data_IF_950927868991
#
_entry.id   IF_950927868991
#
_cell.length_a   1.000
_cell.length_b   1.000
_cell.length_c   1.000
_cell.angle_alpha   90.00
_cell.angle_beta   90.00
_cell.angle_gamma   90.00
#
_symmetry.space_group_name_H-M   'P 1'
#
loop_
_entity.id
_entity.type
_entity.pdbx_description
1 polymer ?
#
# COMPACT_ATOMS: atom_id res chain seq x y z
N UNK A 1 45.70 -14.82 -10.68
CA UNK A 1 45.21 -14.17 -10.49
C UNK A 1 44.40 -13.19 -10.73
N UNK A 2 44.64 -12.50 -11.96
CA UNK A 2 43.30 -11.59 -12.50
C UNK A 2 42.36 -12.74 -12.82
N UNK A 3 41.85 -13.76 -13.33
CA UNK A 3 40.82 -14.54 -13.32
C UNK A 3 39.63 -15.01 -12.04
N UNK A 4 40.81 -14.82 -10.96
CA UNK A 4 40.29 -15.02 -9.52
C UNK A 4 39.19 -13.18 -9.12
N UNK A 5 40.10 -12.14 -9.21
CA UNK A 5 39.30 -10.98 -8.85
C UNK A 5 38.20 -10.58 -9.58
N UNK A 6 37.86 -11.66 -10.77
CA UNK A 6 36.66 -11.42 -11.85
C UNK A 6 35.73 -12.03 -11.58
N UNK A 7 35.92 -13.12 -10.84
CA UNK A 7 35.23 -14.38 -10.24
C UNK A 7 34.20 -13.97 -8.61
N UNK A 8 35.21 -13.01 -7.82
CA UNK A 8 34.84 -12.51 -6.65
C UNK A 8 33.86 -11.10 -7.02
N UNK A 9 34.38 -10.19 -7.96
CA UNK A 9 33.27 -9.34 -8.61
C UNK A 9 31.94 -10.02 -8.73
N UNK A 10 31.78 -11.32 -9.66
CA UNK A 10 30.41 -12.06 -10.62
C UNK A 10 29.54 -12.31 -8.87
N UNK A 11 30.62 -12.82 -8.06
CA UNK A 11 29.58 -13.09 -6.30
C UNK A 11 28.95 -12.04 -5.88
N UNK A 12 29.56 -11.06 -5.89
CA UNK A 12 29.40 -9.68 -4.88
C UNK A 12 28.16 -8.76 -5.62
N UNK A 13 27.07 -8.93 -6.60
CA UNK A 13 26.75 -8.56 -7.57
C UNK A 13 25.41 -9.60 -6.93
N UNK A 14 24.93 -10.11 -5.95
CA UNK A 14 24.19 -10.53 -5.47
C UNK A 14 23.06 -10.67 -4.08
N UNK A 15 23.58 -9.76 -3.80
CA UNK A 15 23.02 -9.11 -2.36
C UNK A 15 21.81 -8.12 -2.26
N UNK A 16 21.37 -7.79 -3.33
CA UNK A 16 20.59 -6.88 -3.35
C UNK A 16 18.80 -7.09 -2.94
N UNK A 17 19.13 -7.35 -1.49
CA UNK A 17 18.09 -7.92 -1.02
C UNK A 17 16.82 -7.18 -1.06
N UNK A 18 15.78 -7.16 -1.81
CA UNK A 18 14.33 -6.15 -1.73
C UNK A 18 14.26 -6.81 -0.42
N UNK A 19 14.02 -5.81 0.76
CA UNK A 19 13.39 -6.06 2.29
C UNK A 19 12.36 -6.64 1.88
N UNK A 20 11.98 -7.81 2.06
CA UNK A 20 10.24 -8.15 2.18
C UNK A 20 10.21 -8.73 3.50
N UNK A 21 9.01 -8.79 4.30
CA UNK A 21 8.54 -9.27 6.18
C UNK A 21 6.88 -9.34 5.78
N UNK A 22 7.33 -10.66 6.18
CA UNK A 22 5.40 -10.43 5.90
C UNK A 22 5.36 -11.84 7.52
N UNK A 23 4.15 -11.44 8.05
CA UNK A 23 3.78 -11.97 9.02
C UNK A 23 2.53 -12.81 8.89
N UNK A 24 1.68 -13.77 9.24
CA UNK A 24 0.81 -14.73 9.11
C UNK A 24 0.52 -15.12 10.83
N UNK A 25 -0.95 -14.50 11.14
CA UNK A 25 -1.59 -14.98 12.02
C UNK A 25 -1.62 -16.28 12.85
N UNK A 26 -0.99 -17.65 13.27
CA UNK A 26 -0.57 -18.96 13.36
C UNK A 26 -2.19 -19.30 12.65
N UNK A 27 -3.22 -19.47 13.02
CA UNK A 27 -5.04 -19.30 12.54
C UNK A 27 -5.22 -18.80 11.39
N UNK A 28 -3.99 -17.97 10.64
CA UNK A 28 -4.51 -17.05 9.14
C UNK A 28 -5.57 -17.69 8.34
N UNK A 29 -5.51 -19.09 8.48
CA UNK A 29 -6.26 -20.02 7.63
C UNK A 29 -7.74 -19.53 8.01
N UNK A 30 -8.21 -19.84 9.39
CA UNK A 30 -9.44 -19.61 9.67
C UNK A 30 -9.76 -18.61 9.59
N UNK A 31 -9.05 -17.71 10.20
CA UNK A 31 -9.83 -16.34 10.00
C UNK A 31 -9.95 -15.88 8.49
N UNK A 32 -9.09 -16.33 7.58
CA UNK A 32 -9.56 -16.11 6.01
C UNK A 32 -10.94 -16.80 5.54
N UNK A 33 -10.49 -17.79 6.04
CA UNK A 33 -12.39 -19.27 5.32
C UNK A 33 -13.64 -18.15 6.39
N UNK A 34 -13.17 -17.48 7.14
CA UNK A 34 -14.69 -16.72 8.42
C UNK A 34 -14.76 -15.75 7.63
N UNK A 35 -13.57 -14.79 6.89
CA UNK A 35 -13.88 -13.49 6.09
C UNK A 35 -14.82 -13.70 4.96
N UNK A 36 -15.66 -13.18 5.03
CA UNK A 36 -16.55 -12.73 3.74
C UNK A 36 -16.80 -11.58 3.12
N UNK A 37 -16.31 -10.82 3.94
CA UNK A 37 -16.28 -9.45 3.07
C UNK A 37 -14.79 -8.13 3.98
N UNK A 38 -14.48 -7.79 3.36
CA UNK A 38 -13.31 -7.04 3.27
C UNK A 38 -13.28 -5.29 2.61
N UNK A 39 -13.16 -4.75 3.87
CA UNK A 39 -13.03 -3.22 3.24
C UNK A 39 -11.43 -2.91 3.23
N UNK A 40 -11.02 -2.40 1.82
CA UNK A 40 -9.50 -1.91 1.80
C UNK A 40 -9.98 -0.53 1.90
N UNK A 41 -9.28 0.29 3.11
CA UNK A 41 -9.29 1.51 3.37
C UNK A 41 -8.02 2.67 2.96
N UNK A 42 -8.16 3.64 3.02
CA UNK A 42 -6.83 4.67 2.68
C UNK A 42 -5.88 4.39 3.50
N UNK A 43 -4.66 4.13 2.70
CA UNK A 43 -3.22 3.91 3.62
C UNK A 43 -2.66 5.55 4.16
N UNK A 44 -2.64 5.40 5.15
CA UNK A 44 -1.60 6.28 5.98
C UNK A 44 -0.40 6.79 4.65
N UNK A 45 -0.58 7.57 3.65
CA UNK A 45 0.88 8.44 2.79
C UNK A 45 1.41 9.39 3.40
N UNK A 46 2.82 9.16 3.46
CA UNK A 46 3.80 10.27 3.61
C UNK A 46 4.16 10.28 2.25
N UNK A 47 4.59 11.52 1.81
CA UNK A 47 5.58 11.86 0.30
C UNK A 47 6.39 12.86 1.04
N UNK A 48 7.58 11.93 0.73
CA UNK A 48 9.41 12.72 1.28
C UNK A 48 9.48 13.72 0.51
N UNK A 49 9.17 14.85 0.45
CA UNK A 49 10.02 15.45 -0.69
C UNK A 49 11.12 16.21 -0.23
N UNK A 50 11.94 16.75 -1.06
CA UNK A 50 13.18 17.14 -0.55
C UNK A 50 13.37 18.90 -0.04
N UNK A 51 13.72 19.14 0.61
CA UNK A 51 13.64 20.51 1.28
C UNK A 51 13.72 21.95 0.78
N UNK A 52 14.32 21.50 -0.97
CA UNK A 52 13.75 22.52 -2.08
C UNK A 52 12.44 22.60 -1.98
N UNK A 53 12.03 21.47 -2.70
CA UNK A 53 10.61 21.33 -3.02
C UNK A 53 9.60 21.50 -1.54
N UNK A 54 9.82 21.70 -0.53
CA UNK A 54 9.07 22.11 0.58
C UNK A 54 9.23 23.01 0.46
N UNK A 55 9.99 23.61 0.46
CA UNK A 55 9.67 25.48 0.22
C UNK A 55 8.53 26.11 -0.71
N UNK A 56 7.87 25.92 -1.80
CA UNK A 56 6.77 26.00 -3.09
C UNK A 56 5.53 25.01 -1.90
N UNK A 57 5.64 24.85 -0.84
CA UNK A 57 4.40 23.90 -0.71
C UNK A 57 3.89 24.62 0.58
N UNK A 58 2.50 24.66 0.64
CA UNK A 58 2.23 25.18 1.96
C UNK A 58 1.86 23.31 2.23
N UNK A 59 1.63 23.47 4.19
CA UNK A 59 1.08 22.43 5.05
C UNK A 59 -0.35 21.47 3.98
N UNK A 60 -1.39 22.41 4.15
CA UNK A 60 -2.05 22.06 3.25
C UNK A 60 -2.53 21.56 2.06
N UNK A 61 -1.48 22.19 1.11
CA UNK A 61 -1.46 21.67 -0.06
C UNK A 61 -0.47 19.46 0.36
N UNK A 62 0.13 19.63 0.93
CA UNK A 62 1.09 18.71 1.28
C UNK A 62 0.41 17.88 1.76
N UNK A 63 -0.95 17.72 2.71
CA UNK A 63 -1.82 17.13 3.21
C UNK A 63 -3.00 16.22 2.44
N UNK A 64 -3.40 17.94 1.19
CA UNK A 64 -4.37 17.71 0.52
C UNK A 64 -3.68 16.34 -1.02
N UNK A 65 -2.47 16.46 -1.34
CA UNK A 65 -1.15 15.73 -1.85
C UNK A 65 -1.79 14.15 -1.13
N UNK A 66 -0.87 14.10 -0.20
CA UNK A 66 -1.21 12.65 1.00
C UNK A 66 -2.64 12.44 0.53
N UNK A 67 -3.64 12.86 0.90
CA UNK A 67 -5.16 12.43 0.78
C UNK A 67 -5.33 12.01 -0.84
N UNK A 68 -5.09 12.79 -1.60
CA UNK A 68 -4.96 11.92 -3.36
C UNK A 68 -4.59 10.87 -3.24
N UNK A 69 -3.68 10.64 -2.94
CA UNK A 69 -2.61 9.44 -3.15
C UNK A 69 -3.07 8.41 -2.02
N UNK A 70 -3.65 8.40 -1.25
CA UNK A 70 -4.36 7.54 -0.16
C UNK A 70 -5.29 6.67 -1.36
N UNK A 71 -6.21 7.94 -1.66
CA UNK A 71 -7.43 7.19 -2.56
C UNK A 71 -6.81 6.78 -3.66
N UNK A 72 -5.95 7.30 -4.63
CA UNK A 72 -5.62 6.42 -5.68
C UNK A 72 -5.09 5.06 -5.39
N UNK A 73 -4.24 4.84 -4.35
CA UNK A 73 -3.69 3.37 -3.94
C UNK A 73 -4.86 3.02 -3.47
N UNK A 74 -5.51 2.76 -2.99
CA UNK A 74 -7.28 2.42 -2.41
C UNK A 74 -7.35 1.66 -3.54
N UNK A 75 -7.93 2.18 -4.79
CA UNK A 75 -8.54 1.75 -5.71
C UNK A 75 -7.59 1.24 -6.55
N UNK A 76 -6.28 1.19 -6.68
CA UNK A 76 -5.70 0.05 -7.28
C UNK A 76 -5.08 -0.87 -6.36
N UNK A 77 -5.46 -0.77 -5.18
CA UNK A 77 -5.38 -2.53 -4.43
C UNK A 77 -6.67 -3.20 -4.25
N UNK A 78 -8.20 -2.41 -4.72
CA UNK A 78 -9.30 -2.54 -5.13
C UNK A 78 -9.49 -3.41 -6.45
N UNK A 79 -8.52 -2.94 -7.57
CA UNK A 79 -8.55 -3.66 -8.32
C UNK A 79 -7.55 -4.91 -8.77
N UNK A 80 -6.29 -4.85 -8.04
CA UNK A 80 -5.83 -6.11 -7.50
C UNK A 80 -6.74 -7.14 -7.49
N UNK A 81 -7.64 -7.10 -6.63
CA UNK A 81 -7.96 -7.86 -5.67
C UNK A 81 -9.39 -8.29 -6.36
N UNK A 82 -10.37 -7.52 -7.05
CA UNK A 82 -10.39 -7.77 -8.03
C UNK A 82 -10.63 -8.19 -9.12
N UNK A 83 -9.35 -8.41 -9.72
CA UNK A 83 -8.51 -9.01 -10.69
C UNK A 83 -8.24 -10.49 -9.62
N UNK A 84 -8.04 -11.21 -8.73
CA UNK A 84 -7.84 -12.13 -8.00
C UNK A 84 -9.23 -13.05 -8.07
N UNK A 85 -10.40 -11.88 -7.76
CA UNK A 85 -11.78 -12.35 -7.84
C UNK A 85 -12.26 -13.25 -8.95
N UNK A 86 -11.53 -12.57 -9.93
CA UNK A 86 -11.99 -12.89 -11.23
C UNK A 86 -11.08 -14.15 -11.87
N UNK A 87 -10.34 -14.40 -10.98
CA UNK A 87 -9.04 -15.55 -11.48
C UNK A 87 -9.67 -16.84 -10.92
N UNK A 88 -10.52 -16.79 -10.06
CA UNK A 88 -11.36 -17.58 -8.99
C UNK A 88 -9.83 -18.01 -7.57
N UNK A 89 -9.17 -16.95 -7.16
CA UNK A 89 -8.35 -17.34 -6.38
C UNK A 89 -8.30 -16.14 -4.93
N UNK A 90 -9.41 -15.60 -5.60
CA UNK A 90 -10.18 -15.10 -4.10
C UNK A 90 -11.71 -14.80 -3.43
N UNK A 91 -11.89 -15.38 -2.70
CA UNK A 91 -13.83 -15.81 -2.51
C UNK A 91 -14.29 -14.39 -1.66
N UNK A 92 -13.67 -13.74 -0.73
CA UNK A 92 -14.08 -12.79 -0.42
C UNK A 92 -14.98 -11.49 -0.98
N UNK A 93 -16.15 -11.01 -0.58
CA UNK A 93 -16.36 -9.56 -0.99
C UNK A 93 -15.63 -8.60 -0.79
N UNK A 94 -14.96 -7.45 -1.70
CA UNK A 94 -14.03 -6.71 -1.39
C UNK A 94 -15.90 -5.63 -1.63
N UNK A 95 -16.01 -4.35 -0.75
CA UNK A 95 -16.37 -3.76 -0.79
C UNK A 95 -16.23 -2.57 -1.71
N UNK A 96 -16.54 -1.55 -2.31
CA UNK A 96 -15.96 -0.50 -2.86
C UNK A 96 -15.33 0.60 -2.41
N UNK A 97 -13.96 1.31 -2.98
CA UNK A 97 -13.71 2.17 -2.39
C UNK A 97 -14.46 3.47 -2.06
N UNK A 98 -15.52 3.77 -3.13
CA UNK A 98 -16.35 4.81 -3.24
C UNK A 98 -17.44 4.12 -2.02
N UNK A 99 -17.66 2.89 -1.50
CA UNK A 99 -18.61 2.95 -0.67
C UNK A 99 -17.95 2.77 1.17
N UNK A 100 -17.02 2.38 1.05
CA UNK A 100 -15.99 2.62 1.89
C UNK A 100 -15.84 4.12 2.72
N UNK A 101 -15.36 4.63 1.86
CA UNK A 101 -15.34 6.46 1.87
C UNK A 101 -16.36 6.95 2.37
N UNK A 102 -17.91 6.58 1.49
CA UNK A 102 -18.94 7.16 1.61
C UNK A 102 -19.46 7.56 3.30
N UNK A 103 -19.15 5.96 3.34
CA UNK A 103 -19.75 5.22 5.19
C UNK A 103 -18.63 6.37 6.33
N UNK A 104 -17.46 6.04 5.91
CA UNK A 104 -16.18 6.87 6.64
C UNK A 104 -16.33 8.75 6.85
N UNK A 105 -17.22 8.75 6.02
CA UNK A 105 -17.83 10.58 5.72
C UNK A 105 -18.56 10.51 6.30
N UNK A 106 -19.55 9.65 6.63
CA UNK A 106 -20.73 9.83 7.49
C UNK A 106 -20.49 9.60 8.62
N UNK A 107 -20.09 8.85 8.77
CA UNK A 107 -19.02 8.64 10.12
C UNK A 107 -18.48 9.83 10.90
N UNK A 108 -18.39 10.87 10.07
CA UNK A 108 -17.33 11.73 10.59
C UNK A 108 -16.12 11.49 10.72
N UNK A 109 -15.41 10.76 9.97
CA UNK A 109 -13.81 9.84 10.09
C UNK A 109 -13.17 10.28 9.52
N UNK A 110 -12.09 11.16 9.32
CA UNK A 110 -11.21 11.79 8.51
C UNK A 110 -10.25 10.44 7.99
N UNK A 111 -10.24 10.23 6.74
CA UNK A 111 -8.83 9.31 6.14
C UNK A 111 -7.72 9.37 6.75
N UNK A 112 -7.49 10.06 7.12
CA UNK A 112 -5.64 10.58 7.73
C UNK A 112 -5.86 9.93 9.36
N UNK A 113 -6.77 9.89 10.01
CA UNK A 113 -6.97 9.76 11.40
C UNK A 113 -7.41 7.72 11.73
N UNK A 114 -7.51 7.22 10.72
CA UNK A 114 -7.93 5.49 10.86
C UNK A 114 -7.27 4.76 11.84
N UNK A 115 -6.29 5.47 11.88
CA UNK A 115 -4.79 4.72 13.15
C UNK A 115 -5.77 5.44 14.43
N UNK A 116 -6.76 5.92 14.53
CA UNK A 116 -7.37 6.54 16.06
C UNK A 116 -8.43 5.36 16.27
N UNK A 117 -8.31 4.56 15.12
CA UNK A 117 -10.18 3.88 15.37
C UNK A 117 -9.79 2.57 15.67
N UNK A 118 -9.96 1.66 16.37
CA UNK A 118 -10.19 0.02 16.42
C UNK A 118 -10.43 -0.24 15.11
N UNK A 119 -9.85 -1.84 14.93
CA UNK A 119 -10.46 -2.58 13.61
C UNK A 119 -11.66 -2.56 13.22
N UNK A 120 -12.24 -2.89 14.81
CA UNK A 120 -13.76 -3.40 15.10
C UNK A 120 -14.61 -2.45 15.00
N UNK A 121 -14.58 -1.20 15.31
CA UNK A 121 -15.08 0.10 15.27
C UNK A 121 -15.28 0.30 13.80
N UNK A 122 -14.30 0.44 12.80
CA UNK A 122 -14.17 0.43 11.22
C UNK A 122 -15.02 -0.41 10.68
N UNK A 123 -14.93 -1.85 11.65
CA UNK A 123 -15.73 -3.08 10.54
C UNK A 123 -17.20 -2.88 10.66
N UNK A 124 -17.87 -2.49 11.79
CA UNK A 124 -18.83 -1.98 12.49
C UNK A 124 -19.42 -0.97 11.71
N UNK A 125 -18.67 0.59 11.72
CA UNK A 125 -19.40 1.27 10.20
C UNK A 125 -19.56 0.32 8.88
N UNK A 126 -18.49 0.43 8.70
CA UNK A 126 -18.76 -0.40 7.15
C UNK A 126 -19.16 -1.65 7.22
N UNK A 127 -19.48 -2.27 8.03
CA UNK A 127 -19.97 -3.45 7.71
C UNK A 127 -19.33 -4.58 7.32
N UNK A 128 -17.83 -5.13 7.65
CA UNK A 128 -17.25 -6.01 7.22
C UNK A 128 -16.49 -7.04 8.06
N UNK A 129 -15.91 -8.11 7.89
CA UNK A 129 -15.19 -8.91 8.54
C UNK A 129 -13.84 -8.73 8.91
N UNK A 130 -12.79 -7.89 7.87
CA UNK A 130 -11.72 -7.60 7.74
C UNK A 130 -12.17 -5.82 7.29
N UNK A 131 -10.68 -5.75 7.70
CA UNK A 131 -10.55 -4.23 7.27
C UNK A 131 -8.62 -4.47 7.26
N UNK A 132 -8.41 -4.05 5.76
CA UNK A 132 -7.16 -3.57 5.35
C UNK A 132 -6.54 -2.00 5.63
N UNK A 133 -5.27 -1.91 6.47
CA UNK A 133 -5.08 -0.63 6.64
C UNK A 133 -3.71 -0.91 6.39
N UNK A 134 -2.66 0.36 6.63
CA UNK A 134 -1.36 0.65 6.66
C UNK A 134 -0.80 1.47 6.15
N UNK A 135 0.10 1.63 5.93
CA UNK A 135 0.93 2.70 6.12
C UNK A 135 1.61 3.05 4.30
N UNK A 136 1.87 3.77 3.69
CA UNK A 136 2.45 4.42 2.40
C UNK A 136 3.44 5.30 2.66
N UNK A 137 4.98 5.26 2.17
CA UNK A 137 5.70 6.35 2.56
C UNK A 137 6.69 6.10 1.04
N UNK A 138 6.86 7.23 0.43
CA UNK A 138 6.82 7.39 -0.82
C UNK A 138 8.28 8.95 -1.21
N UNK A 139 8.91 8.48 -1.45
CA UNK A 139 10.08 9.70 -1.85
C UNK A 139 9.83 10.60 -3.23
N UNK A 140 8.85 10.27 -3.66
CA UNK A 140 7.78 11.14 -4.85
C UNK A 140 6.74 10.43 -4.77
N UNK A 141 5.50 11.48 -5.19
CA UNK A 141 4.35 11.50 -5.33
C UNK A 141 4.32 10.35 -6.56
N UNK A 142 2.98 9.48 -6.63
CA UNK A 142 2.78 8.40 -7.55
C UNK A 142 1.60 8.78 -7.86
N UNK A 143 0.78 9.57 -8.15
CA UNK A 143 -0.50 10.08 -8.71
C UNK A 143 0.59 10.60 -9.92
N UNK A 144 -0.14 10.68 -11.38
CA UNK A 144 0.31 11.02 -12.24
C UNK A 144 0.03 12.87 -12.37
N UNK A 145 -1.15 13.06 -12.05
CA UNK A 145 -1.35 14.56 -11.83
C UNK A 145 -0.69 15.63 -11.02
N UNK A 146 -0.33 14.74 -9.75
CA UNK A 146 0.47 15.32 -8.40
C UNK A 146 2.31 15.37 -9.16
N UNK A 147 2.60 14.37 -10.07
CA UNK A 147 3.37 14.19 -10.57
C UNK A 147 4.04 15.30 -11.67
N UNK A 148 3.07 15.50 -12.51
CA UNK A 148 3.21 16.43 -13.75
C UNK A 148 3.91 17.71 -13.08
N UNK A 149 2.57 18.39 -11.82
CA UNK A 149 2.44 19.02 -11.24
C UNK A 149 3.97 19.71 -10.56
N UNK A 150 4.12 18.84 -9.90
CA UNK A 150 5.45 18.62 -9.44
C UNK A 150 6.68 18.34 -10.51
N UNK A 151 6.53 17.63 -11.14
CA UNK A 151 7.77 17.89 -12.39
C UNK A 151 7.84 19.36 -12.98
N UNK A 152 6.81 20.06 -13.40
CA UNK A 152 6.69 21.23 -14.08
C UNK A 152 7.36 22.56 -12.91
N UNK A 153 7.13 22.35 -11.40
CA UNK A 153 7.99 23.10 -11.11
C UNK A 153 9.41 22.57 -10.74
N UNK A 154 9.63 21.30 -10.78
CA UNK A 154 11.10 21.45 -10.00
C UNK A 154 11.79 20.62 -10.82
N UNK A 155 11.61 20.32 -12.36
CA UNK A 155 12.01 19.41 -12.96
C UNK A 155 11.90 18.43 -12.77
N UNK A 156 12.86 17.24 -13.71
CA UNK A 156 12.58 15.77 -13.38
C UNK A 156 12.92 15.17 -12.10
N UNK A 157 12.07 14.38 -11.18
CA UNK A 157 12.37 14.04 -10.47
C UNK A 157 13.80 13.12 -10.58
N UNK A 158 14.69 12.86 -9.62
CA UNK A 158 16.03 11.77 -9.38
C UNK A 158 15.69 10.30 -10.59
N UNK A 159 16.29 9.94 -10.65
CA UNK A 159 16.19 8.61 -11.21
C UNK A 159 15.71 7.27 -10.09
N UNK A 160 15.77 7.71 -9.06
CA UNK A 160 15.43 6.58 -7.99
C UNK A 160 14.47 6.91 -7.24
N UNK A 161 13.08 5.97 -7.60
CA UNK A 161 11.91 6.21 -6.43
C UNK A 161 11.95 4.83 -5.78
N UNK A 162 11.55 5.14 -4.21
CA UNK A 162 11.53 4.37 -3.50
C UNK A 162 10.71 4.31 -2.15
N UNK A 163 9.68 3.37 -2.58
CA UNK A 163 8.45 3.53 -1.28
C UNK A 163 8.84 2.26 -0.69
N UNK A 164 8.19 2.31 0.72
CA UNK A 164 7.93 1.56 1.61
C UNK A 164 6.41 1.46 2.05
N UNK A 165 5.99 0.40 1.92
CA UNK A 165 4.39 -0.38 1.96
C UNK A 165 4.58 -1.00 3.09
N UNK A 166 3.23 -0.83 4.41
CA UNK A 166 3.33 -1.68 5.32
C UNK A 166 1.78 -1.47 4.83
N UNK A 167 1.23 -3.00 4.59
CA UNK A 167 -0.26 -3.78 4.79
C UNK A 167 -0.59 -4.69 5.93
N UNK A 168 -1.59 -4.24 6.64
CA UNK A 168 -2.25 -5.03 7.60
C UNK A 168 -3.30 -5.54 7.70
N UNK A 169 -4.25 -6.64 7.71
CA UNK A 169 -5.03 -6.77 7.72
C UNK A 169 -5.45 -7.24 9.15
N UNK A 170 -6.38 -6.96 9.39
CA UNK A 170 -7.57 -6.95 11.05
C UNK A 170 -8.60 -7.73 10.70
N UNK A 171 -8.91 -9.00 11.61
CA UNK A 171 -10.03 -9.23 11.62
C UNK A 171 -10.76 -8.24 12.54
N UNK A 172 -12.19 -7.86 12.20
CA UNK A 172 -12.84 -6.71 12.83
C UNK A 172 -13.99 -7.34 14.06
N UNK A 173 -13.76 -8.94 14.77
CA UNK A 173 -14.87 -9.53 15.43
C UNK A 173 -13.65 -9.26 17.20
N UNK A 174 -12.35 -9.92 16.70
CA UNK A 174 -11.47 -9.36 17.56
C UNK A 174 -10.10 -8.74 17.91
N UNK A 175 -10.42 -7.63 16.49
CA UNK A 175 -8.72 -6.50 16.31
C UNK A 175 -7.70 -7.40 16.29
N UNK A 176 -8.08 -8.73 15.79
CA UNK A 176 -6.77 -9.68 15.49
C UNK A 176 -5.71 -8.82 13.92
N UNK A 177 -4.87 -8.99 14.42
CA UNK A 177 -3.58 -9.08 13.26
C UNK A 177 -3.10 -10.56 12.80
N UNK A 178 -4.17 -10.65 11.69
CA UNK A 178 -4.31 -12.09 10.61
C UNK A 178 -2.88 -11.72 9.64
N UNK A 179 -2.74 -10.34 9.05
CA UNK A 179 -1.65 -10.38 8.34
C UNK A 179 -1.10 -9.07 8.66
N UNK A 180 0.77 -9.51 8.32
CA UNK A 180 1.12 -8.01 7.98
C UNK A 180 2.08 -8.08 7.30
N UNK A 181 2.07 -7.30 6.26
CA UNK A 181 3.25 -7.50 5.02
C UNK A 181 3.82 -5.78 5.08
N UNK A 182 4.89 -6.54 4.87
CA UNK A 182 6.08 -4.95 4.68
C UNK A 182 6.76 -5.02 3.82
N UNK A 183 7.22 -4.51 2.66
CA UNK A 183 8.17 -4.26 1.72
C UNK A 183 8.37 -3.20 0.91
N UNK A 184 9.64 -3.04 0.80
CA UNK A 184 10.68 -1.53 0.48
C UNK A 184 10.63 -2.44 -0.88
N UNK A 185 10.34 -1.27 -1.40
CA UNK A 185 10.15 -1.06 -3.31
C UNK A 185 11.42 -0.25 -3.45
N UNK A 186 12.42 -0.83 -4.43
CA UNK A 186 12.73 0.47 -5.44
C UNK A 186 12.55 0.46 -6.64
N UNK A 187 11.85 1.65 -7.49
CA UNK A 187 11.33 1.86 -8.81
C UNK A 187 12.81 1.98 -9.75
N UNK A 188 12.36 1.70 -10.97
CA UNK A 188 13.43 2.08 -11.71
C UNK A 188 13.18 3.54 -12.52
N UNK A 189 14.01 3.91 -13.40
CA UNK A 189 13.98 5.28 -14.17
C UNK A 189 12.45 4.79 -15.27
N UNK A 190 11.66 5.48 -15.34
CA UNK A 190 10.41 5.30 -15.94
C UNK A 190 9.48 4.70 -14.77
N UNK A 191 9.42 3.71 -14.06
CA UNK A 191 8.55 3.68 -13.11
C UNK A 191 7.26 4.57 -12.29
N UNK A 192 5.99 4.03 -12.88
CA UNK A 192 5.28 4.96 -12.40
C UNK A 192 4.23 4.40 -10.89
N UNK A 193 3.61 4.96 -10.08
CA UNK A 193 2.74 4.73 -9.33
C UNK A 193 2.13 3.40 -9.52
N UNK A 194 1.51 2.80 -10.53
CA UNK A 194 0.73 1.55 -10.64
C UNK A 194 1.92 0.88 -10.78
N UNK A 195 2.75 0.81 -11.55
CA UNK A 195 3.38 -0.23 -11.73
C UNK A 195 4.21 -0.80 -10.15
N UNK A 196 4.35 0.63 -9.61
CA UNK A 196 4.72 0.33 -8.19
C UNK A 196 4.05 -0.81 -7.04
N UNK A 197 2.60 -0.07 -7.44
CA UNK A 197 1.38 -1.20 -6.60
C UNK A 197 1.41 -2.18 -7.58
N UNK A 198 1.41 -2.40 -8.80
CA UNK A 198 1.35 -3.74 -9.25
C UNK A 198 2.41 -4.91 -8.35
N UNK A 199 3.89 -4.24 -8.64
CA UNK A 199 4.75 -5.20 -8.09
C UNK A 199 4.60 -5.55 -6.72
N UNK A 200 4.05 -3.90 -5.43
CA UNK A 200 3.32 -4.74 -4.07
C UNK A 200 2.35 -5.81 -4.00
N UNK A 201 1.51 -5.59 -4.79
CA UNK A 201 0.12 -6.37 -4.66
C UNK A 201 -0.04 -7.95 -5.36
N UNK A 202 0.95 -8.01 -6.55
CA UNK A 202 1.12 -9.31 -7.43
C UNK A 202 2.22 -9.81 -5.96
N UNK A 203 3.08 -9.45 -4.98
CA UNK A 203 3.89 -10.07 -3.87
C UNK A 203 2.59 -10.91 -2.84
N UNK A 204 2.01 -9.62 -2.34
CA UNK A 204 1.16 -9.25 -1.07
C UNK A 204 -0.02 -10.80 -1.58
N UNK A 205 -0.87 -10.48 -2.29
CA UNK A 205 -1.63 -11.17 -2.80
C UNK A 205 -1.19 -13.07 -3.57
N UNK A 206 -0.08 -13.41 -3.39
CA UNK A 206 -0.19 -14.33 -3.51
C UNK A 206 0.83 -15.22 -2.07
N UNK A 207 0.77 -14.62 -1.14
CA UNK A 207 1.30 -15.08 0.12
C UNK A 207 -0.01 -15.03 1.65
N UNK A 208 -1.06 -14.24 0.89
CA UNK A 208 -1.21 -14.10 2.41
C UNK A 208 -3.06 -14.93 2.00
N UNK A 209 -3.08 -15.59 3.56
CA UNK A 209 -4.36 -16.79 3.72
C UNK A 209 -5.54 -16.56 2.82
N UNK A 210 -5.62 -15.32 2.24
CA UNK A 210 -7.00 -14.85 1.70
C UNK A 210 -6.98 -15.28 0.16
N UNK A 211 -5.94 -16.09 -0.07
CA UNK A 211 -5.58 -16.26 -1.65
C UNK A 211 -5.12 -17.41 -2.10
N UNK A 212 -6.04 -18.30 -3.22
CA UNK A 212 -5.69 -19.84 -2.98
C UNK A 212 -4.65 -19.63 -4.67
#
# INVERSE_FOLDING_TARGET
>A
MRKLLLIVILFSSFFSQAQTKLYVHPDGKTYASNTKTIAILPLKVQVKLRPKQLKDFTTEQIIQLQKDEAIDIQKAMHTWFLTRKKRGSFDAKVITPARANALLKKADIDVHELDAYLPSELGEILGVDCVVMGTFETSKPMSNAASIALGALFGAFGTTQTAVCNIDFYNTADDELVVNYFKKIRGTIGSDAQDMINILMRKVTRRIPYTN
#
